data_IF_943156417597
#
_entry.id   IF_943156417597
#
_cell.length_a   1.000
_cell.length_b   1.000
_cell.length_c   1.000
_cell.angle_alpha   90.00
_cell.angle_beta   90.00
_cell.angle_gamma   90.00
#
_symmetry.space_group_name_H-M   'P 1'
#
loop_
_entity.id
_entity.type
_entity.pdbx_description
1 polymer ?
#
# COMPACT_ATOMS: atom_id res chain seq x y z
N UNK A 1 -4.70 -51.52 51.13
CA UNK A 1 -4.25 -52.45 52.13
C UNK A 1 -4.03 -53.74 51.26
N UNK A 2 -3.61 -54.80 51.02
CA UNK A 2 -3.40 -55.83 50.44
C UNK A 2 -3.64 -56.36 48.71
N UNK A 3 -2.85 -56.55 47.76
CA UNK A 3 -1.72 -57.82 47.58
C UNK A 3 -2.56 -58.47 46.63
N UNK A 4 -1.56 -58.59 46.01
CA UNK A 4 -1.45 -60.12 45.01
C UNK A 4 -2.18 -60.49 43.74
N UNK A 5 -1.41 -60.72 42.57
CA UNK A 5 -0.97 -62.09 42.62
C UNK A 5 -0.58 -62.11 40.65
N UNK A 6 0.69 -61.89 40.02
CA UNK A 6 1.72 -62.76 39.67
C UNK A 6 1.53 -63.35 38.19
N UNK A 7 2.55 -62.97 37.49
CA UNK A 7 3.11 -64.09 36.68
C UNK A 7 2.73 -64.13 34.97
N UNK A 8 3.88 -63.71 34.17
CA UNK A 8 3.53 -64.16 32.61
C UNK A 8 5.09 -63.85 31.91
N UNK A 9 6.43 -63.79 32.09
CA UNK A 9 7.17 -63.90 31.00
C UNK A 9 7.00 -65.04 29.86
N UNK A 10 7.28 -64.26 28.74
CA UNK A 10 7.90 -64.94 27.82
C UNK A 10 8.82 -64.08 26.92
N UNK A 11 9.87 -64.58 26.88
CA UNK A 11 11.20 -64.82 26.49
C UNK A 11 10.34 -64.90 24.61
N UNK A 12 11.19 -63.95 24.07
CA UNK A 12 11.12 -64.34 22.14
C UNK A 12 12.44 -63.91 22.10
N UNK A 13 12.92 -64.13 21.26
CA UNK A 13 14.37 -64.07 20.59
C UNK A 13 14.91 -62.84 19.43
N UNK A 14 16.03 -62.53 19.72
CA UNK A 14 16.63 -61.66 18.63
C UNK A 14 16.19 -62.22 17.20
N UNK A 15 16.30 -61.21 16.40
CA UNK A 15 16.82 -61.07 15.09
C UNK A 15 17.26 -59.30 14.79
N UNK A 16 18.68 -58.36 14.65
CA UNK A 16 18.49 -58.10 14.61
C UNK A 16 19.39 -57.81 13.27
N UNK A 17 18.28 -57.66 11.99
CA UNK A 17 18.58 -57.49 10.38
C UNK A 17 19.26 -56.39 10.75
N UNK A 18 20.67 -55.87 11.08
CA UNK A 18 21.57 -54.52 10.39
C UNK A 18 21.76 -54.50 8.91
N UNK A 19 19.96 -53.71 8.62
CA UNK A 19 20.58 -53.69 7.02
C UNK A 19 21.68 -52.30 7.21
N UNK A 20 23.02 -52.30 6.59
CA UNK A 20 23.45 -51.24 6.00
C UNK A 20 23.44 -50.36 5.08
N UNK A 21 22.33 -49.32 4.90
CA UNK A 21 22.15 -48.03 4.02
C UNK A 21 23.84 -47.82 3.48
N UNK A 22 24.13 -48.01 2.60
CA UNK A 22 24.96 -46.98 1.91
C UNK A 22 24.17 -45.85 1.70
N UNK A 23 25.01 -44.81 3.00
CA UNK A 23 24.74 -43.09 1.90
C UNK A 23 25.67 -42.98 1.20
N UNK A 24 25.02 -43.53 -0.04
CA UNK A 24 26.07 -42.62 -1.25
C UNK A 24 25.25 -41.20 -1.25
N UNK A 25 26.26 -40.08 -0.60
CA UNK A 25 26.31 -38.63 -0.84
C UNK A 25 26.25 -38.13 -1.97
N UNK A 26 25.18 -38.27 -2.67
CA UNK A 26 25.16 -37.80 -3.77
C UNK A 26 25.59 -36.40 -3.64
N UNK A 27 26.73 -35.34 -4.40
CA UNK A 27 27.02 -34.27 -3.99
C UNK A 27 26.21 -33.72 -5.28
N UNK A 28 24.56 -33.36 -4.97
CA UNK A 28 23.87 -32.54 -5.92
C UNK A 28 24.49 -31.47 -5.66
N UNK A 29 25.04 -30.84 -6.83
CA UNK A 29 25.46 -28.92 -7.29
C UNK A 29 24.64 -28.45 -6.48
N UNK A 30 24.64 -27.78 -5.76
CA UNK A 30 23.84 -26.70 -5.11
C UNK A 30 23.51 -25.65 -6.22
N UNK A 31 22.19 -25.79 -6.79
CA UNK A 31 21.95 -25.60 -7.67
C UNK A 31 21.91 -23.64 -6.92
N UNK A 32 22.78 -22.72 -7.50
CA UNK A 32 22.54 -20.46 -7.05
C UNK A 32 20.72 -20.68 -7.37
N UNK A 33 20.30 -20.80 -6.67
CA UNK A 33 18.51 -20.27 -6.92
C UNK A 33 18.82 -18.88 -7.22
N UNK A 34 18.40 -18.32 -8.67
CA UNK A 34 18.32 -17.22 -8.73
C UNK A 34 17.60 -16.84 -7.77
N UNK A 35 17.60 -16.38 -6.69
CA UNK A 35 17.20 -15.58 -6.00
C UNK A 35 17.05 -13.87 -6.46
N UNK A 36 16.95 -13.85 -7.00
CA UNK A 36 15.78 -12.37 -7.75
C UNK A 36 15.21 -11.68 -6.23
N UNK A 37 15.88 -10.69 -5.99
CA UNK A 37 14.77 -9.98 -5.01
C UNK A 37 13.41 -9.46 -5.55
N UNK A 38 12.21 -9.89 -4.93
CA UNK A 38 10.94 -9.23 -5.64
C UNK A 38 10.05 -8.17 -5.19
N UNK A 39 10.11 -6.81 -5.19
CA UNK A 39 9.37 -5.59 -4.94
C UNK A 39 7.80 -6.41 -5.49
N UNK A 40 7.01 -6.75 -4.77
CA UNK A 40 5.48 -6.84 -4.59
C UNK A 40 4.97 -5.56 -5.08
N UNK A 41 4.36 -5.29 -5.88
CA UNK A 41 3.17 -3.81 -6.54
C UNK A 41 2.26 -4.32 -5.66
N UNK A 42 1.49 -3.20 -5.25
CA UNK A 42 0.36 -2.78 -4.21
C UNK A 42 -1.03 -4.12 -4.59
N UNK A 43 -1.33 -5.11 -4.12
CA UNK A 43 -2.46 -5.96 -4.56
C UNK A 43 -3.95 -5.11 -3.87
N UNK A 44 -4.74 -5.76 -4.30
CA UNK A 44 -6.49 -5.42 -3.70
C UNK A 44 -6.16 -5.28 -1.68
N UNK A 45 -6.91 -4.89 -1.14
CA UNK A 45 -6.82 -4.32 0.35
C UNK A 45 -7.21 -6.15 0.69
N UNK A 46 -7.24 -7.22 0.72
CA UNK A 46 -8.05 -8.09 1.51
C UNK A 46 -7.41 -8.57 2.87
N UNK A 47 -6.20 -7.67 3.57
CA UNK A 47 -5.82 -8.86 4.47
C UNK A 47 -5.87 -6.88 5.74
N UNK A 48 -5.34 -7.01 7.03
CA UNK A 48 -5.23 -6.12 7.76
C UNK A 48 -6.43 -4.94 7.53
N UNK A 49 -8.07 -5.48 7.54
CA UNK A 49 -9.21 -4.59 7.06
C UNK A 49 -9.48 -4.07 8.66
N UNK A 50 -9.93 -2.76 8.44
CA UNK A 50 -9.87 -2.23 9.53
C UNK A 50 -11.64 -1.75 9.89
N UNK A 51 -11.73 -2.04 11.33
CA UNK A 51 -13.29 -2.24 11.24
C UNK A 51 -13.64 -0.51 11.27
N UNK A 52 -14.70 -0.14 10.81
CA UNK A 52 -15.41 0.98 11.47
C UNK A 52 -15.99 1.02 12.72
N UNK A 53 -15.96 2.67 13.34
CA UNK A 53 -16.55 2.49 15.22
C UNK A 53 -15.47 1.78 15.58
N UNK A 54 -14.41 1.16 15.50
CA UNK A 54 -13.28 0.67 16.07
C UNK A 54 -12.15 1.45 16.05
N UNK A 55 -11.50 1.07 14.71
CA UNK A 55 -10.39 1.60 14.48
C UNK A 55 -10.32 3.07 13.43
N UNK A 56 -11.70 3.34 12.92
CA UNK A 56 -12.25 5.05 12.33
C UNK A 56 -13.68 5.03 12.21
N UNK A 57 -13.53 6.08 12.11
CA UNK A 57 -15.21 7.02 12.20
C UNK A 57 -14.86 7.62 11.09
N UNK A 58 -15.99 7.74 10.21
CA UNK A 58 -16.50 8.72 9.33
C UNK A 58 -16.95 9.95 10.01
N UNK A 59 -16.83 11.42 9.25
CA UNK A 59 -17.82 12.76 9.66
C UNK A 59 -17.96 13.07 8.43
N UNK A 60 -19.17 13.49 8.33
CA UNK A 60 -20.04 14.05 7.03
C UNK A 60 -19.38 15.47 7.04
N UNK A 61 -18.73 16.00 6.15
CA UNK A 61 -17.91 17.60 6.48
C UNK A 61 -18.35 18.24 5.10
N UNK A 62 -18.10 19.68 4.70
CA UNK A 62 -18.73 20.40 3.60
C UNK A 62 -17.28 20.80 3.32
N UNK A 63 -16.75 20.09 1.65
CA UNK A 63 -15.60 20.37 1.02
C UNK A 63 -15.98 21.60 0.16
N UNK A 64 -14.74 22.30 0.67
CA UNK A 64 -14.85 23.84 -0.16
C UNK A 64 -13.57 24.33 -1.76
N UNK A 65 -13.66 24.63 -2.17
CA UNK A 65 -12.42 24.56 -3.40
C UNK A 65 -11.86 25.90 -2.55
N UNK A 66 -10.38 26.20 -3.39
CA UNK A 66 -9.41 27.45 -3.43
C UNK A 66 -10.20 29.31 -2.75
N UNK A 67 -11.53 29.16 -3.01
CA UNK A 67 -11.98 30.13 -2.69
C UNK A 67 -13.07 30.17 -1.80
N UNK A 68 -13.10 28.95 -1.03
CA UNK A 68 -14.01 28.96 0.22
C UNK A 68 -15.16 28.59 -0.02
N UNK A 69 -15.65 28.48 -1.25
CA UNK A 69 -17.21 28.06 -2.10
C UNK A 69 -17.35 26.23 -1.77
N UNK A 70 -18.69 26.52 -1.20
CA UNK A 70 -18.86 24.49 -1.25
C UNK A 70 -19.21 23.87 -2.27
N UNK A 71 -18.18 22.59 -2.65
CA UNK A 71 -18.43 21.99 -3.71
C UNK A 71 -19.64 21.07 -3.65
N UNK A 72 -20.32 21.74 -4.47
CA UNK A 72 -22.00 21.10 -5.22
C UNK A 72 -21.58 19.37 -5.53
N UNK A 73 -22.50 18.68 -4.92
CA UNK A 73 -22.80 17.29 -5.20
C UNK A 73 -21.59 16.16 -5.65
N UNK A 74 -20.74 16.81 -4.63
CA UNK A 74 -19.66 15.52 -3.92
C UNK A 74 -19.93 15.40 -2.97
N UNK A 75 -20.15 13.97 -2.46
CA UNK A 75 -20.28 13.98 -0.94
C UNK A 75 -19.02 13.75 -0.32
N UNK A 76 -18.58 14.29 0.77
CA UNK A 76 -17.39 14.65 1.49
C UNK A 76 -17.67 13.93 3.07
N UNK A 77 -16.42 13.34 3.30
CA UNK A 77 -16.35 13.05 4.42
C UNK A 77 -14.90 12.99 5.21
N UNK A 78 -15.37 13.22 6.57
CA UNK A 78 -13.48 13.01 7.16
C UNK A 78 -13.35 11.66 7.86
N UNK A 79 -12.03 10.89 7.67
CA UNK A 79 -11.96 10.07 8.61
C UNK A 79 -10.80 10.40 9.65
N UNK A 80 -11.56 10.11 10.34
CA UNK A 80 -10.64 10.09 11.89
C UNK A 80 -10.48 8.86 12.71
N UNK A 81 -9.14 8.41 12.78
CA UNK A 81 -8.21 7.63 12.90
C UNK A 81 -8.25 7.22 14.95
N UNK A 82 -8.82 6.20 15.01
CA UNK A 82 -8.47 5.92 16.60
C UNK A 82 -6.76 5.84 17.14
N UNK A 83 -6.20 6.47 17.73
CA UNK A 83 -5.29 6.23 18.86
C UNK A 83 -5.20 5.80 19.71
N UNK A 84 -4.68 5.00 20.32
CA UNK A 84 -4.40 3.87 21.51
C UNK A 84 -3.91 5.12 22.46
N UNK A 85 -3.22 5.95 22.47
CA UNK A 85 -3.33 6.99 23.76
C UNK A 85 -4.24 7.90 23.79
N UNK A 86 -4.34 8.60 22.78
CA UNK A 86 -5.59 9.80 22.91
C UNK A 86 -6.96 9.73 22.40
N UNK A 87 -7.55 8.37 22.18
CA UNK A 87 -8.79 7.96 21.63
C UNK A 87 -8.87 8.47 19.92
N UNK A 88 -9.95 8.81 19.85
CA UNK A 88 -10.06 9.75 18.53
C UNK A 88 -9.39 10.93 17.98
N UNK A 89 -8.62 10.45 16.93
CA UNK A 89 -7.74 11.60 16.83
C UNK A 89 -8.60 13.17 16.44
N UNK A 90 -8.27 14.25 16.57
CA UNK A 90 -9.33 15.66 16.85
C UNK A 90 -8.52 15.89 15.40
N UNK A 91 -9.11 15.48 14.59
CA UNK A 91 -9.10 16.74 13.30
C UNK A 91 -9.91 17.58 13.64
N UNK A 92 -9.57 18.94 13.39
CA UNK A 92 -10.67 20.28 13.35
C UNK A 92 -11.41 20.34 12.77
N UNK A 93 -12.30 21.13 13.19
CA UNK A 93 -13.68 21.32 12.32
C UNK A 93 -13.56 21.61 11.21
N UNK A 94 -12.69 22.88 11.23
CA UNK A 94 -12.59 23.30 10.06
C UNK A 94 -11.30 22.96 8.71
N UNK A 95 -11.66 22.18 7.51
CA UNK A 95 -10.95 21.48 6.95
C UNK A 95 -10.29 22.42 6.34
N UNK A 96 -8.88 21.97 5.44
CA UNK A 96 -8.62 23.08 4.55
C UNK A 96 -9.12 23.19 3.24
N UNK A 97 -9.29 24.03 2.22
CA UNK A 97 -10.00 24.05 0.86
C UNK A 97 -9.45 22.82 0.25
N UNK A 98 -9.68 22.80 -0.82
CA UNK A 98 -9.35 21.60 -2.38
C UNK A 98 -8.71 22.51 -3.10
N UNK A 99 -7.62 22.11 -3.38
CA UNK A 99 -6.48 22.21 -4.38
C UNK A 99 -6.54 22.16 -6.13
N UNK A 100 -7.46 21.24 -6.03
CA UNK A 100 -7.60 20.13 -7.34
C UNK A 100 -8.94 20.69 -7.83
N UNK A 101 -8.96 20.78 -9.00
CA UNK A 101 -10.36 20.43 -9.58
C UNK A 101 -11.02 19.04 -9.70
N UNK A 102 -12.61 19.43 -9.38
CA UNK A 102 -13.57 18.43 -9.44
C UNK A 102 -14.69 18.58 -10.87
N UNK A 103 -13.81 17.65 -11.90
CA UNK A 103 -14.49 18.00 -13.04
C UNK A 103 -16.05 18.02 -12.54
N UNK A 104 -16.87 18.86 -13.39
CA UNK A 104 -18.42 18.86 -13.42
C UNK A 104 -19.07 17.94 -13.57
N UNK A 105 -18.39 17.36 -14.95
CA UNK A 105 -19.59 16.01 -15.08
C UNK A 105 -19.10 14.60 -14.68
N UNK A 106 -18.14 14.88 -13.53
CA UNK A 106 -17.74 13.11 -13.00
C UNK A 106 -17.88 14.06 -11.56
N UNK A 107 -18.64 14.44 -11.21
CA UNK A 107 -18.81 14.94 -9.85
C UNK A 107 -20.16 14.04 -9.34
N UNK A 108 -21.05 13.50 -10.24
CA UNK A 108 -22.21 12.54 -9.64
C UNK A 108 -21.53 11.07 -9.32
N UNK A 109 -19.83 10.67 -9.80
CA UNK A 109 -19.69 9.36 -9.51
C UNK A 109 -18.94 9.31 -8.77
N UNK A 110 -18.18 10.65 -7.75
CA UNK A 110 -17.25 10.78 -6.81
C UNK A 110 -17.75 11.23 -5.59
N UNK A 111 -17.19 10.89 -4.98
CA UNK A 111 -16.87 11.26 -3.50
C UNK A 111 -15.28 11.86 -3.17
N UNK A 112 -14.99 12.49 -1.95
CA UNK A 112 -14.02 12.91 -1.38
C UNK A 112 -14.35 12.64 0.04
N UNK A 113 -12.86 12.31 0.56
CA UNK A 113 -12.51 12.03 1.74
C UNK A 113 -11.03 12.91 2.50
N UNK A 114 -11.49 13.01 3.77
CA UNK A 114 -10.31 13.50 3.94
C UNK A 114 -9.53 13.24 5.12
N UNK A 115 -7.64 12.77 4.52
CA UNK A 115 -7.88 12.35 6.24
C UNK A 115 -6.17 12.95 6.41
N UNK A 116 -5.91 13.36 7.68
CA UNK A 116 -4.12 13.52 8.52
C UNK A 116 -3.69 12.43 8.12
N UNK A 117 -2.58 12.64 7.52
CA UNK A 117 -1.91 13.70 6.77
C UNK A 117 -2.01 13.55 5.66
N UNK A 118 -2.63 12.83 5.16
CA UNK A 118 -2.44 12.47 3.52
C UNK A 118 -3.59 14.25 2.83
N UNK A 119 -4.40 14.25 3.20
CA UNK A 119 -4.85 15.30 2.57
C UNK A 119 -6.33 15.07 1.95
N UNK A 120 -6.73 15.85 0.92
CA UNK A 120 -8.44 15.43 0.35
C UNK A 120 -7.72 14.36 -0.59
N UNK A 121 -8.50 13.39 -0.93
CA UNK A 121 -8.27 12.03 -1.75
C UNK A 121 -9.93 12.01 -2.75
N UNK A 122 -9.76 11.97 -3.64
CA UNK A 122 -11.05 11.89 -5.12
C UNK A 122 -11.06 10.17 -4.85
N UNK A 123 -12.46 9.82 -4.70
CA UNK A 123 -12.64 8.26 -4.81
C UNK A 123 -13.76 7.99 -5.52
N UNK A 124 -14.13 6.86 -5.97
CA UNK A 124 -15.77 6.46 -7.02
C UNK A 124 -16.52 6.52 -5.81
N UNK A 125 -18.19 7.28 -5.94
CA UNK A 125 -18.95 7.60 -5.59
C UNK A 125 -19.47 6.47 -4.04
N UNK A 126 -19.39 5.20 -4.80
CA UNK A 126 -20.08 4.07 -4.07
C UNK A 126 -18.85 2.72 -3.22
N UNK A 127 -17.52 3.88 -3.17
CA UNK A 127 -16.83 2.88 -2.83
C UNK A 127 -16.13 2.91 -1.43
N UNK A 128 -16.45 2.12 -0.23
CA UNK A 128 -15.76 2.02 0.60
C UNK A 128 -14.71 1.99 1.09
N UNK A 129 -14.63 2.75 2.14
CA UNK A 129 -13.45 2.83 2.96
C UNK A 129 -12.78 0.94 3.74
N UNK A 130 -11.92 0.51 3.79
CA UNK A 130 -11.72 -0.75 4.18
C UNK A 130 -10.86 -1.11 5.38
N UNK A 131 -9.35 -0.04 4.79
CA UNK A 131 -8.53 -0.27 5.84
C UNK A 131 -7.98 1.33 5.66
N UNK A 132 -7.91 2.07 6.97
CA UNK A 132 -7.30 3.03 7.76
C UNK A 132 -6.20 2.83 8.69
N UNK A 133 -5.13 3.41 8.36
CA UNK A 133 -3.94 3.18 9.17
C UNK A 133 -3.07 4.03 9.14
N UNK A 134 -2.66 4.55 10.44
CA UNK A 134 -1.41 5.59 10.86
C UNK A 134 -0.64 4.87 11.68
N UNK A 135 0.92 4.78 11.14
CA UNK A 135 1.87 4.18 11.48
C UNK A 135 2.25 5.47 12.70
N UNK A 136 3.27 4.84 14.11
CA UNK A 136 3.88 6.17 14.91
C UNK A 136 4.78 7.13 14.21
N UNK A 137 5.51 6.47 12.66
CA UNK A 137 6.10 7.53 11.98
C UNK A 137 5.06 8.35 10.75
N UNK A 138 4.07 8.90 11.41
CA UNK A 138 3.06 9.13 10.29
C UNK A 138 2.71 8.33 8.99
N UNK A 139 3.25 7.36 8.69
CA UNK A 139 3.01 6.44 7.91
C UNK A 139 1.46 6.24 7.30
N UNK A 140 1.07 7.29 6.83
CA UNK A 140 -0.49 6.32 6.34
C UNK A 140 -0.68 5.23 4.95
N UNK A 141 -1.68 4.30 5.68
CA UNK A 141 -2.65 3.89 4.12
C UNK A 141 -3.97 3.76 4.82
N UNK A 142 -4.75 4.25 3.10
CA UNK A 142 -5.98 4.25 3.00
C UNK A 142 -6.63 3.61 1.89
N UNK A 143 -7.40 2.56 1.95
CA UNK A 143 -7.65 1.86 1.29
C UNK A 143 -9.16 1.57 1.05
N UNK A 144 -10.09 1.80 -0.35
CA UNK A 144 -11.19 1.69 -0.70
C UNK A 144 -11.55 0.62 -1.43
N UNK A 145 -12.84 -0.36 -1.54
CA UNK A 145 -13.15 -1.12 -2.57
C UNK A 145 -14.54 -0.38 -3.16
N UNK A 146 -14.67 -1.14 -4.16
CA UNK A 146 -16.05 -1.04 -4.54
C UNK A 146 -17.21 -2.18 -3.88
N UNK A 147 -18.21 -1.50 -4.29
CA UNK A 147 -19.72 -1.99 -3.61
C UNK A 147 -19.64 -3.55 -3.32
N UNK A 148 -19.14 -4.07 -4.52
CA UNK A 148 -19.20 -5.59 -5.11
C UNK A 148 -17.84 -6.01 -4.85
N UNK A 149 -16.92 -5.83 -3.79
CA UNK A 149 -15.61 -5.64 -3.64
C UNK A 149 -14.60 -5.34 -4.42
N UNK A 150 -13.25 -5.86 -3.54
CA UNK A 150 -12.13 -5.54 -4.33
C UNK A 150 -11.84 -5.89 -5.94
N UNK A 151 -12.31 -7.30 -6.55
CA UNK A 151 -12.08 -7.75 -7.61
C UNK A 151 -12.87 -7.29 -8.67
N UNK A 152 -13.63 -6.08 -7.96
CA UNK A 152 -14.71 -4.73 -8.97
C UNK A 152 -14.07 -4.05 -9.05
N UNK A 153 -13.07 -3.49 -8.27
CA UNK A 153 -12.26 -2.10 -8.11
C UNK A 153 -11.65 -2.22 -6.99
N UNK A 154 -10.81 -1.61 -6.26
CA UNK A 154 -10.02 -0.86 -5.42
C UNK A 154 -8.78 0.26 -5.56
N UNK A 155 -9.35 1.37 -4.08
CA UNK A 155 -7.99 1.96 -4.80
C UNK A 155 -7.15 2.13 -3.29
N UNK A 156 -6.24 2.62 -3.45
CA UNK A 156 -5.30 2.73 -2.31
C UNK A 156 -4.17 3.94 -2.06
N UNK A 157 -4.09 4.71 -1.05
CA UNK A 157 -3.35 5.84 -0.83
C UNK A 157 -2.44 5.66 -0.16
N UNK A 158 -1.29 5.53 -0.55
CA UNK A 158 -0.08 5.52 1.06
C UNK A 158 0.39 6.29 1.10
N UNK A 159 1.37 7.40 2.29
CA UNK A 159 1.51 8.57 2.43
C UNK A 159 2.57 8.25 3.80
N UNK A 160 4.29 8.53 3.35
CA UNK A 160 5.09 7.90 3.77
C UNK A 160 6.43 9.70 4.39
N UNK A 161 5.90 10.19 5.10
CA UNK A 161 7.08 11.50 5.43
C UNK A 161 8.00 11.72 6.53
N UNK A 162 7.97 9.77 7.24
CA UNK A 162 9.36 10.28 8.04
C UNK A 162 9.96 9.39 8.25
N UNK A 163 9.57 8.37 7.50
CA UNK A 163 10.74 6.87 7.52
C UNK A 163 11.45 6.84 6.56
N UNK A 164 12.48 7.30 6.65
CA UNK A 164 13.71 7.47 5.55
C UNK A 164 13.69 6.10 5.02
N UNK A 165 14.00 5.07 5.65
CA UNK A 165 14.28 3.36 4.81
C UNK A 165 12.66 3.28 4.68
N UNK A 166 11.86 3.20 5.12
CA UNK A 166 10.22 3.02 4.44
C UNK A 166 10.27 3.41 3.25
N UNK A 167 10.27 4.67 2.99
CA UNK A 167 10.57 5.90 1.83
C UNK A 167 11.20 4.81 0.49
N UNK A 168 12.67 4.93 0.85
CA UNK A 168 13.41 3.89 -0.38
C UNK A 168 13.06 2.61 -0.13
N UNK A 169 12.50 2.10 0.66
CA UNK A 169 11.96 0.74 0.50
C UNK A 169 10.63 0.85 -0.92
N UNK A 170 9.75 1.76 -0.66
CA UNK A 170 8.84 2.21 -1.51
C UNK A 170 9.04 2.62 -2.72
N UNK A 171 10.17 3.38 -2.48
CA UNK A 171 10.59 3.78 -3.93
C UNK A 171 11.60 2.48 -4.64
N UNK A 172 11.87 1.71 -3.88
CA UNK A 172 12.88 0.68 -4.90
C UNK A 172 12.42 -0.13 -6.02
N UNK A 173 13.18 0.22 -6.51
CA UNK A 173 12.83 -0.37 -8.28
C UNK A 173 11.59 0.23 -9.50
N UNK A 174 11.84 1.46 -8.57
CA UNK A 174 10.23 2.92 -9.12
C UNK A 174 11.52 3.39 -9.50
N UNK A 175 11.80 4.35 -8.91
CA UNK A 175 13.11 5.67 -9.09
C UNK A 175 14.58 4.65 -8.81
N UNK A 176 15.13 5.92 -9.79
CA UNK A 176 16.54 5.80 -9.96
C UNK A 176 17.33 6.39 -8.71
N UNK A 177 18.07 5.42 -8.35
CA UNK A 177 18.81 5.45 -7.30
C UNK A 177 18.50 5.43 -5.74
N UNK A 178 17.20 4.99 -5.85
CA UNK A 178 16.59 4.61 -4.31
C UNK A 178 16.71 3.11 -3.81
N UNK A 179 17.13 2.24 -4.94
CA UNK A 179 17.73 1.24 -4.24
C UNK A 179 19.48 1.59 -3.79
N UNK A 180 20.36 1.86 -4.23
CA UNK A 180 21.97 2.29 -3.58
C UNK A 180 21.05 3.05 -2.27
N UNK A 181 20.57 4.25 -2.31
CA UNK A 181 20.27 4.37 -0.80
C UNK A 181 19.45 3.47 0.42
N UNK A 182 18.83 2.62 0.00
CA UNK A 182 18.50 1.56 1.06
C UNK A 182 19.35 0.89 1.15
N UNK A 183 20.35 0.22 0.21
CA UNK A 183 21.61 -0.57 0.90
C UNK A 183 22.46 -0.11 1.11
N UNK A 184 22.71 1.07 1.14
CA UNK A 184 23.85 2.04 2.01
C UNK A 184 23.21 2.09 3.22
N UNK A 185 21.60 2.57 3.46
CA UNK A 185 21.37 2.55 4.74
C UNK A 185 21.34 1.51 5.68
N UNK A 186 20.69 0.36 4.91
CA UNK A 186 21.14 -1.11 5.63
C UNK A 186 22.51 -1.21 5.87
N UNK A 187 23.80 -0.88 5.14
CA UNK A 187 24.98 -1.53 4.84
C UNK A 187 25.13 -2.58 4.60
N UNK A 188 24.35 -3.10 3.33
CA UNK A 188 24.13 -3.77 2.53
C UNK A 188 24.78 -3.85 1.00
N UNK A 189 24.63 -4.61 -0.08
CA UNK A 189 24.58 -4.28 -1.38
C UNK A 189 23.95 -5.38 -1.89
N UNK A 190 22.75 -5.38 -2.23
CA UNK A 190 21.35 -6.42 -2.58
C UNK A 190 21.42 -6.42 -4.00
N UNK A 191 20.92 -7.08 -5.19
CA UNK A 191 20.39 -6.95 -6.58
C UNK A 191 19.57 -6.15 -6.78
N UNK A 192 19.17 -5.04 -7.25
CA UNK A 192 17.66 -4.10 -7.12
C UNK A 192 16.52 -5.38 -7.37
N UNK A 193 15.60 -5.00 -7.18
CA UNK A 193 14.12 -6.07 -6.99
C UNK A 193 13.76 -6.04 -8.38
N UNK A 194 13.23 -6.61 -8.59
CA UNK A 194 12.27 -6.67 -10.01
C UNK A 194 10.86 -6.72 -9.45
N UNK A 195 10.05 -5.81 -10.24
CA UNK A 195 9.00 -5.21 -10.00
C UNK A 195 8.00 -6.24 -10.06
N UNK A 196 7.37 -6.67 -8.96
CA UNK A 196 6.19 -8.12 -9.31
C UNK A 196 4.68 -7.62 -8.87
N UNK A 197 3.69 -7.92 -10.07
CA UNK A 197 3.97 -7.99 -11.32
C UNK A 197 4.67 -7.08 -12.15
N UNK A 198 5.15 -7.43 -13.04
CA UNK A 198 6.00 -6.54 -14.05
C UNK A 198 5.12 -5.74 -14.65
N UNK A 199 5.89 -4.29 -14.52
CA UNK A 199 4.28 -3.16 -15.28
C UNK A 199 4.66 -3.42 -16.82
N UNK A 200 3.60 -3.13 -17.07
CA UNK A 200 3.46 -3.11 -18.70
C UNK A 200 4.36 -1.72 -19.16
N UNK A 201 4.72 -0.32 -18.72
CA UNK A 201 5.55 0.02 -18.88
C UNK A 201 5.46 0.74 -17.64
N UNK A 202 6.65 1.93 -17.03
CA UNK A 202 6.91 2.74 -16.16
C UNK A 202 6.90 4.36 -17.40
N UNK A 203 6.56 5.34 -16.79
CA UNK A 203 6.55 6.25 -17.19
C UNK A 203 6.93 7.79 -16.03
N UNK A 204 8.09 8.08 -16.91
CA UNK A 204 8.59 9.47 -15.85
C UNK A 204 8.30 10.73 -16.34
N UNK A 205 7.01 11.08 -15.57
CA UNK A 205 7.09 12.30 -16.18
C UNK A 205 7.33 13.57 -15.70
N UNK A 206 8.06 13.11 -14.20
CA UNK A 206 9.96 14.14 -13.64
C UNK A 206 10.34 13.05 -13.24
N UNK A 207 11.35 13.32 -12.06
CA UNK A 207 12.75 12.56 -11.75
C UNK A 207 11.84 12.49 -10.10
N UNK A 208 10.61 13.42 -9.65
CA UNK A 208 10.33 13.07 -8.52
C UNK A 208 9.03 12.40 -8.38
N UNK A 209 8.39 11.98 -9.74
CA UNK A 209 7.30 11.29 -10.25
C UNK A 209 7.18 10.23 -10.97
N UNK A 210 6.38 8.87 -10.75
CA UNK A 210 6.43 7.97 -11.70
C UNK A 210 5.08 7.85 -11.79
N UNK A 211 4.91 7.06 -13.38
CA UNK A 211 3.34 6.53 -13.56
C UNK A 211 3.74 5.03 -14.20
N UNK A 212 2.55 4.07 -13.76
CA UNK A 212 2.92 2.85 -14.42
C UNK A 212 1.67 2.11 -14.13
N UNK A 213 1.28 0.87 -14.85
CA UNK A 213 0.45 -0.03 -15.18
C UNK A 213 0.76 -1.48 -14.92
N UNK A 214 -0.13 -2.19 -14.43
CA UNK A 214 0.10 -3.34 -14.41
C UNK A 214 -1.32 -4.38 -14.11
N UNK A 215 -0.92 -5.48 -14.59
CA UNK A 215 -2.47 -6.58 -14.09
C UNK A 215 -2.00 -7.56 -13.26
N UNK A 216 -3.16 -7.58 -12.09
CA UNK A 216 -2.94 -8.67 -10.86
C UNK A 216 -4.74 -9.68 -11.87
N UNK A 217 -4.44 -10.88 -11.40
CA UNK A 217 -5.48 -12.04 -11.69
C UNK A 217 -6.53 -11.46 -11.13
N UNK A 218 -7.55 -12.00 -11.73
CA UNK A 218 -8.93 -11.59 -11.11
C UNK A 218 -9.31 -9.92 -10.91
N UNK A 219 -8.61 -9.10 -11.53
CA UNK A 219 -8.20 -7.66 -11.10
C UNK A 219 -8.85 -7.07 -12.52
N UNK A 220 -9.52 -5.74 -12.35
CA UNK A 220 -9.38 -4.72 -13.35
C UNK A 220 -7.46 -4.44 -13.76
N UNK A 221 -7.71 -3.74 -14.81
CA UNK A 221 -6.23 -2.93 -14.76
C UNK A 221 -5.79 -2.04 -14.03
N UNK A 222 -4.77 -1.89 -13.73
CA UNK A 222 -4.07 -1.35 -12.06
C UNK A 222 -3.47 0.03 -12.65
N UNK A 223 -3.60 1.03 -12.12
CA UNK A 223 -3.13 2.35 -12.49
C UNK A 223 -2.34 3.05 -11.43
N UNK A 224 -0.95 3.37 -11.60
CA UNK A 224 -0.32 3.86 -10.16
C UNK A 224 0.11 5.06 -10.18
N UNK A 225 -0.11 5.85 -9.95
CA UNK A 225 1.35 7.44 -9.65
C UNK A 225 1.91 7.35 -8.60
N UNK A 226 3.02 6.91 -8.28
CA UNK A 226 3.99 7.85 -7.20
C UNK A 226 5.04 8.76 -7.17
N UNK A 227 5.22 9.25 -6.14
CA UNK A 227 5.84 10.40 -5.70
C UNK A 227 6.94 10.22 -4.45
N UNK A 228 8.45 10.53 -5.14
CA UNK A 228 9.11 10.21 -4.12
C UNK A 228 9.99 11.68 -3.93
N UNK A 229 9.85 12.31 -2.98
CA UNK A 229 11.07 13.32 -2.77
C UNK A 229 12.08 12.86 -1.48
N UNK A 230 13.63 12.90 -1.76
CA UNK A 230 14.18 12.71 -0.97
C UNK A 230 14.85 14.34 -0.34
N UNK A 231 14.16 15.23 -0.16
CA UNK A 231 15.03 16.47 -0.07
C UNK A 231 15.35 16.25 1.57
N UNK A 232 16.32 16.82 2.32
CA UNK A 232 17.11 16.78 3.77
C UNK A 232 15.72 17.48 4.41
N UNK A 233 14.84 18.42 4.26
CA UNK A 233 14.24 18.96 5.13
C UNK A 233 12.79 18.53 5.16
N UNK A 234 12.41 17.72 3.66
CA UNK A 234 10.89 17.24 3.38
C UNK A 234 10.52 15.54 2.71
N UNK A 235 11.90 14.80 3.04
CA UNK A 235 11.59 13.54 2.48
C UNK A 235 10.40 12.97 2.91
N UNK A 236 9.76 12.83 1.71
CA UNK A 236 8.41 12.02 1.24
C UNK A 236 8.12 11.08 0.29
N UNK A 237 7.73 9.72 0.70
CA UNK A 237 6.76 9.44 -0.24
C UNK A 237 5.35 9.08 -0.35
N UNK A 238 4.56 9.58 -1.98
CA UNK A 238 3.36 9.15 -1.56
C UNK A 238 2.78 8.29 -2.88
N UNK A 239 1.97 7.68 -3.02
CA UNK A 239 1.10 6.60 -3.71
C UNK A 239 -0.02 7.05 -3.82
N UNK A 240 -0.64 6.95 -5.01
CA UNK A 240 -1.64 6.38 -5.33
C UNK A 240 -2.22 5.35 -6.65
N UNK A 241 -2.43 3.82 -5.99
CA UNK A 241 -2.79 2.74 -6.86
C UNK A 241 -4.66 2.79 -7.17
N UNK A 242 -4.80 2.23 -8.13
CA UNK A 242 -6.25 2.16 -8.65
C UNK A 242 -6.36 1.12 -9.81
N UNK A 243 -7.66 0.36 -9.30
CA UNK A 243 -7.62 -0.75 -10.09
C UNK A 243 -9.43 -0.35 -10.21
N UNK A 244 -9.93 -0.30 -11.36
CA UNK A 244 -11.37 -0.36 -12.09
C UNK A 244 -11.58 -0.43 -13.16
N UNK A 245 -12.87 -0.79 -13.35
CA UNK A 245 -13.62 -1.52 -14.59
C UNK A 245 -13.14 -0.16 -15.97
N UNK A 246 -13.18 -0.52 -17.10
CA UNK A 246 -12.87 0.39 -18.59
C UNK A 246 -14.08 1.42 -18.65
N UNK A 247 -15.19 0.93 -18.04
CA UNK A 247 -16.51 1.62 -17.86
C UNK A 247 -16.00 2.75 -17.20
N UNK A 248 -15.49 2.99 -16.42
CA UNK A 248 -15.06 4.43 -15.42
C UNK A 248 -13.37 4.99 -15.44
N UNK A 249 -13.01 4.66 -16.76
CA UNK A 249 -12.22 5.27 -17.76
C UNK A 249 -11.86 6.80 -17.13
N UNK A 250 -12.88 7.19 -17.70
CA UNK A 250 -12.77 9.15 -16.91
C UNK A 250 -13.15 9.36 -15.35
N UNK A 251 -13.37 8.54 -14.76
CA UNK A 251 -13.16 8.83 -13.18
C UNK A 251 -11.95 8.27 -12.51
N UNK A 252 -11.25 7.11 -13.23
CA UNK A 252 -9.76 7.02 -12.86
C UNK A 252 -9.48 8.36 -13.68
N UNK A 253 -9.51 8.77 -14.81
CA UNK A 253 -8.61 10.03 -15.22
C UNK A 253 -8.63 11.06 -14.47
N UNK A 254 -9.89 11.37 -13.72
CA UNK A 254 -10.13 12.47 -12.80
C UNK A 254 -9.45 12.44 -11.54
N UNK A 255 -9.54 11.69 -10.99
CA UNK A 255 -9.15 10.63 -9.86
C UNK A 255 -7.48 10.71 -9.89
N UNK A 256 -6.97 10.47 -10.82
CA UNK A 256 -5.10 10.16 -11.16
C UNK A 256 -4.61 12.17 -10.96
N UNK A 257 -5.62 12.59 -12.21
CA UNK A 257 -5.79 13.70 -12.47
C UNK A 257 -5.22 14.94 -11.40
N UNK A 258 -6.24 14.38 -10.38
CA UNK A 258 -6.82 15.41 -9.24
C UNK A 258 -5.59 14.88 -8.01
N UNK A 259 -4.84 13.79 -8.04
CA UNK A 259 -4.00 13.23 -7.37
C UNK A 259 -2.71 14.00 -7.68
N UNK A 260 -2.27 14.18 -8.90
CA UNK A 260 -1.34 14.61 -9.36
C UNK A 260 -1.27 16.36 -9.02
N UNK A 261 -2.61 16.93 -9.15
CA UNK A 261 -2.61 18.51 -8.51
C UNK A 261 -2.08 18.38 -7.07
N UNK A 262 -2.26 17.61 -6.40
CA UNK A 262 -1.85 17.38 -4.91
C UNK A 262 -0.40 17.08 -4.56
N UNK A 263 0.13 16.67 -5.20
CA UNK A 263 1.82 16.19 -5.13
C UNK A 263 2.37 17.48 -5.64
N UNK A 264 3.51 17.45 -4.37
CA UNK A 264 4.50 18.74 -4.36
C UNK A 264 4.96 18.68 -6.19
N UNK A 265 5.35 19.96 -6.52
CA UNK A 265 6.14 20.22 -7.43
C UNK A 265 7.53 19.17 -7.18
N UNK A 266 8.28 18.87 -8.45
CA UNK A 266 9.64 18.86 -8.23
C UNK A 266 10.67 19.69 -8.41
N UNK A 267 10.92 20.76 -7.50
CA UNK A 267 11.57 22.45 -7.34
C UNK A 267 12.47 21.45 -7.33
N UNK A 268 13.84 21.47 -8.92
CA UNK A 268 14.99 21.38 -8.74
C UNK A 268 15.93 20.01 -7.62
N UNK A 269 15.41 18.62 -7.65
CA UNK A 269 16.51 18.12 -7.55
C UNK A 269 18.15 17.74 -7.66
N UNK A 270 17.94 18.77 -8.57
CA UNK A 270 19.38 19.37 -9.17
C UNK A 270 20.24 20.64 -8.32
N UNK A 271 20.41 20.62 -6.85
CA UNK A 271 22.38 19.96 -6.77
C UNK A 271 22.25 19.26 -6.21
N UNK A 272 23.62 19.08 -6.56
CA UNK A 272 24.72 17.87 -5.49
C UNK A 272 24.97 18.47 -4.38
#
# INVERSE_FOLDING_TARGET
>A
MRLGHIRGCVVTRCNVVVVLCLWLAALAPARASDTHVERHLPGPPVSNLSRPGEDFRLATVQARDAQGQPIPDVPAQRIDLRSDLDGWEQQGDTLPPIHFDVPAAQRPSLALFYASPVGWMLVPRDWKLVRAVQGIDGGAVFSFTAARGPVEGWLSVVSIPACVGCMYQEADGLFSGAHDKLDKLLGQSTPAPILAPNPDKIDHPSACMVEFGYRLPASPAVRTVAFFADDAYDPQFRQLTLAAPKTQAKVVAAILGAYRQVLPTCKDMSSP
#
